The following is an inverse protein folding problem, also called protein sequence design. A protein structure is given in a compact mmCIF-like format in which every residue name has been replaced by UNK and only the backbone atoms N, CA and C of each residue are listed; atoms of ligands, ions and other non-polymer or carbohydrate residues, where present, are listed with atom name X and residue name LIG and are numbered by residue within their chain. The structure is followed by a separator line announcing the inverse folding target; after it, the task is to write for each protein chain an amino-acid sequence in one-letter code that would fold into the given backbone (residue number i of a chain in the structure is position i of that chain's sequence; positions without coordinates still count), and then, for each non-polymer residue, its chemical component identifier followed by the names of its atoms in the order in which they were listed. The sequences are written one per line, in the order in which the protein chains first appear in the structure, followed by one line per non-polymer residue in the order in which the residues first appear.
data_IF_112218626327
#
_entry.id   IF_112218626327
#
_cell.length_a   1.000
_cell.length_b   1.000
_cell.length_c   1.000
_cell.angle_alpha   90.00
_cell.angle_beta   90.00
_cell.angle_gamma   90.00
#
_symmetry.space_group_name_H-M   'P 1'
#
loop_
_entity.id
_entity.type
_entity.pdbx_description
1 polymer ?
#
# COMPACT_ATOMS: atom_id res chain seq x y z
N UNK A 1 19.77 34.17 15.87
CA UNK A 1 19.65 32.96 16.72
C UNK A 1 18.02 32.90 16.15
N UNK A 2 18.24 31.50 15.15
CA UNK A 2 16.95 30.62 15.14
C UNK A 2 16.73 30.14 16.16
N UNK A 3 15.41 30.46 16.97
CA UNK A 3 15.59 29.86 17.96
C UNK A 3 14.39 28.47 18.43
N UNK A 4 14.82 27.60 17.14
CA UNK A 4 14.71 26.11 17.20
C UNK A 4 15.14 25.54 15.86
N UNK A 5 15.57 24.37 16.15
CA UNK A 5 16.64 23.78 15.15
C UNK A 5 15.04 21.87 15.36
N UNK A 6 14.86 21.79 14.43
CA UNK A 6 14.31 20.08 14.43
C UNK A 6 15.15 19.95 13.44
N UNK A 7 16.00 18.79 13.57
CA UNK A 7 16.63 17.55 12.84
C UNK A 7 15.99 16.12 12.49
N UNK A 8 15.30 15.88 12.17
CA UNK A 8 14.82 14.54 11.66
C UNK A 8 15.22 13.92 10.56
N UNK A 9 15.18 12.62 11.00
CA UNK A 9 16.45 11.79 9.54
C UNK A 9 16.41 12.28 7.95
N UNK A 10 17.40 12.15 7.88
CA UNK A 10 17.62 12.19 6.23
C UNK A 10 17.00 11.18 5.34
N UNK A 11 15.89 11.54 5.24
CA UNK A 11 15.35 10.98 4.03
C UNK A 11 15.84 12.03 2.53
N UNK A 12 15.57 10.89 1.50
CA UNK A 12 16.11 11.11 -0.04
C UNK A 12 15.44 12.53 -0.55
N UNK A 13 16.19 13.84 -0.51
CA UNK A 13 15.82 15.00 -1.04
C UNK A 13 16.90 16.20 -0.07
N UNK A 14 16.79 15.53 1.10
CA UNK A 14 17.88 16.83 1.84
C UNK A 14 19.09 17.08 1.74
N UNK A 15 19.67 17.88 1.11
CA UNK A 15 21.09 17.61 0.89
C UNK A 15 21.63 18.75 2.28
N UNK A 16 23.19 18.34 2.13
CA UNK A 16 23.84 18.70 3.88
C UNK A 16 23.75 20.39 3.69
N UNK A 17 22.56 21.29 4.74
CA UNK A 17 22.75 22.53 4.75
C UNK A 17 21.61 23.11 4.22
N UNK A 18 20.33 21.89 3.29
CA UNK A 18 19.23 22.08 3.45
C UNK A 18 18.24 22.64 4.69
N UNK A 19 17.77 23.51 5.32
CA UNK A 19 16.90 24.48 6.01
C UNK A 19 15.52 24.16 5.98
N UNK A 20 14.60 23.08 5.67
CA UNK A 20 13.25 23.16 5.82
C UNK A 20 12.47 23.77 6.74
N UNK A 21 11.73 24.42 6.06
CA UNK A 21 10.64 24.98 6.67
C UNK A 21 9.69 23.96 8.49
N UNK A 22 9.82 24.77 8.89
CA UNK A 22 8.89 24.07 10.00
C UNK A 22 7.43 24.24 9.49
N UNK A 23 7.31 22.48 9.58
CA UNK A 23 5.28 22.72 9.46
C UNK A 23 4.74 22.86 10.44
N UNK A 24 3.73 23.86 10.54
CA UNK A 24 3.61 23.70 11.72
C UNK A 24 1.61 24.12 11.64
N UNK A 25 0.76 23.15 12.66
CA UNK A 25 -0.65 23.41 12.35
C UNK A 25 -1.18 24.66 11.85
N UNK A 26 -2.42 24.52 11.79
CA UNK A 26 -3.70 25.97 11.17
C UNK A 26 -3.35 26.70 12.52
N UNK A 27 -3.33 25.93 13.61
CA UNK A 27 -3.37 26.69 15.00
C UNK A 27 -1.60 27.56 15.31
N UNK A 28 -0.67 27.30 14.78
CA UNK A 28 0.85 27.32 14.99
C UNK A 28 1.37 26.50 16.35
N UNK A 29 0.88 25.27 16.48
CA UNK A 29 1.13 24.84 17.48
C UNK A 29 2.28 23.81 16.76
N UNK A 30 3.51 23.44 16.69
CA UNK A 30 4.67 22.14 16.63
C UNK A 30 4.05 20.71 17.10
N UNK A 31 3.36 20.24 16.11
CA UNK A 31 3.05 18.57 16.72
C UNK A 31 4.00 17.67 16.41
N UNK A 32 4.37 17.04 16.82
CA UNK A 32 5.45 16.01 16.68
C UNK A 32 5.23 14.28 16.47
N UNK A 33 4.55 14.22 15.28
CA UNK A 33 3.96 12.65 15.33
C UNK A 33 4.32 11.98 14.26
N UNK A 34 4.60 10.61 14.31
CA UNK A 34 5.06 9.58 13.18
C UNK A 34 4.63 10.06 11.50
N UNK A 35 5.17 9.71 10.87
CA UNK A 35 4.98 10.93 9.24
C UNK A 35 3.86 9.94 8.38
N UNK A 36 3.33 8.30 8.94
CA UNK A 36 1.98 7.40 8.44
C UNK A 36 0.86 8.47 9.29
N UNK A 37 0.72 8.72 10.53
CA UNK A 37 -0.37 9.53 11.48
C UNK A 37 -0.02 10.93 10.63
N UNK A 38 0.79 11.49 10.36
CA UNK A 38 0.76 12.82 10.19
C UNK A 38 0.08 12.50 8.53
N UNK A 39 0.86 11.50 7.39
CA UNK A 39 0.36 11.96 6.68
C UNK A 39 -1.14 11.10 6.39
N UNK A 40 -1.75 10.61 7.32
CA UNK A 40 -3.26 10.23 7.18
C UNK A 40 -3.78 10.96 7.79
N UNK A 41 -3.53 12.28 9.05
CA UNK A 41 -4.28 13.62 9.11
C UNK A 41 -4.54 14.39 7.80
N UNK A 42 -3.01 14.67 6.80
CA UNK A 42 -3.06 15.28 6.06
C UNK A 42 -3.99 14.85 4.82
N UNK A 43 -4.85 14.20 5.07
CA UNK A 43 -5.84 13.31 4.23
C UNK A 43 -4.87 13.13 3.08
N UNK A 44 -3.80 12.12 2.94
CA UNK A 44 -3.17 10.99 2.06
C UNK A 44 -3.27 10.06 2.22
N UNK A 45 -3.91 9.50 3.32
CA UNK A 45 -3.95 8.11 3.48
C UNK A 45 -5.38 7.88 2.56
N UNK A 46 -5.66 6.49 2.36
CA UNK A 46 -6.65 5.81 1.48
C UNK A 46 -6.51 4.30 2.06
N UNK A 47 -7.91 3.97 2.06
CA UNK A 47 -8.16 2.12 1.92
C UNK A 47 -8.59 1.86 0.28
N UNK A 48 -8.03 0.38 0.24
CA UNK A 48 -8.91 -0.03 -0.74
C UNK A 48 -8.97 -1.65 0.07
N UNK A 49 -10.56 -1.95 -0.32
CA UNK A 49 -11.22 -2.96 0.09
C UNK A 49 -11.89 -4.11 -0.83
N UNK A 50 -11.49 -4.85 -0.71
CA UNK A 50 -11.77 -6.22 -1.56
C UNK A 50 -13.02 -6.81 -1.37
N UNK A 51 -13.56 -6.61 -0.04
CA UNK A 51 -14.73 -7.05 0.31
C UNK A 51 -14.78 -8.76 0.45
N UNK A 52 -15.50 -9.36 0.23
CA UNK A 52 -15.44 -10.87 0.34
C UNK A 52 -14.92 -11.10 -1.02
N UNK A 53 -14.18 -12.04 -0.83
CA UNK A 53 -13.42 -13.24 -2.47
C UNK A 53 -13.83 -15.06 -1.93
N UNK A 54 -15.05 -14.78 -2.87
CA UNK A 54 -15.34 -16.23 -2.78
C UNK A 54 -14.71 -17.35 -3.73
N UNK A 55 -14.30 -17.08 -4.62
CA UNK A 55 -13.40 -17.45 -6.01
C UNK A 55 -11.93 -17.02 -6.05
N UNK A 56 -10.97 -17.48 -5.38
CA UNK A 56 -9.50 -16.73 -5.23
C UNK A 56 -8.89 -17.28 -6.30
N UNK A 57 -8.24 -16.78 -6.70
CA UNK A 57 -7.25 -17.45 -7.72
C UNK A 57 -6.86 -18.78 -7.22
N UNK A 58 -6.87 -19.88 -8.13
CA UNK A 58 -7.08 -21.20 -7.65
C UNK A 58 -5.90 -22.10 -8.26
N UNK A 59 -4.92 -22.69 -7.83
CA UNK A 59 -4.20 -23.76 -8.57
C UNK A 59 -2.42 -23.42 -8.32
N UNK A 60 -2.25 -24.58 -8.52
CA UNK A 60 -0.44 -24.25 -8.35
C UNK A 60 0.30 -23.70 -9.36
N UNK A 61 -0.24 -22.45 -9.40
CA UNK A 61 0.35 -21.48 -10.11
C UNK A 61 1.30 -20.69 -9.70
N UNK A 62 2.43 -20.96 -9.56
CA UNK A 62 3.67 -20.20 -8.99
C UNK A 62 3.13 -18.46 -9.40
N UNK A 63 3.14 -17.93 -8.07
CA UNK A 63 2.91 -16.32 -7.66
C UNK A 63 3.15 -15.48 -8.92
N UNK A 64 4.19 -15.94 -10.26
CA UNK A 64 4.40 -15.61 -11.43
C UNK A 64 3.28 -15.25 -12.09
N UNK A 65 1.81 -15.15 -11.57
CA UNK A 65 1.07 -15.03 -12.48
C UNK A 65 0.52 -13.67 -12.38
N UNK A 66 0.02 -13.10 -13.88
CA UNK A 66 -0.48 -11.93 -14.44
C UNK A 66 -1.91 -11.66 -13.25
N UNK A 67 -2.35 -12.03 -12.55
CA UNK A 67 -3.54 -12.11 -11.71
C UNK A 67 -3.37 -11.46 -10.54
N UNK A 68 -4.11 -10.93 -10.02
CA UNK A 68 -4.32 -10.20 -8.55
C UNK A 68 -5.98 -10.28 -7.99
N UNK A 69 -6.50 -10.19 -6.95
CA UNK A 69 -7.60 -9.83 -6.54
C UNK A 69 -7.67 -8.46 -6.35
N UNK A 70 -6.48 -7.33 -5.76
CA UNK A 70 -6.63 -5.96 -6.14
C UNK A 70 -5.42 -5.55 -6.42
N UNK A 71 -5.38 -4.52 -7.03
CA UNK A 71 -4.19 -3.78 -7.25
C UNK A 71 -4.27 -2.10 -6.84
N UNK A 72 -3.92 -1.06 -6.64
CA UNK A 72 -3.49 0.10 -6.73
C UNK A 72 -2.82 0.69 -7.30
N UNK A 73 -3.37 1.23 -8.72
CA UNK A 73 -2.50 2.22 -9.66
C UNK A 73 -1.83 4.12 -8.99
N UNK A 74 -0.35 3.83 -9.13
CA UNK A 74 -0.19 5.69 -8.83
C UNK A 74 -0.46 6.53 -9.90
N UNK A 75 -1.27 7.25 -10.05
CA UNK A 75 -0.81 8.50 -10.98
C UNK A 75 0.19 8.36 -11.66
N UNK A 76 0.48 9.02 -12.71
CA UNK A 76 2.04 9.81 -12.93
C UNK A 76 2.24 10.97 -12.23
N UNK A 77 3.72 10.92 -11.47
CA UNK A 77 3.63 12.31 -10.39
C UNK A 77 3.82 11.39 -9.20
N UNK A 78 3.06 10.66 -8.42
CA UNK A 78 2.92 9.99 -7.22
C UNK A 78 3.31 8.70 -6.86
N UNK A 79 3.62 8.52 -5.26
CA UNK A 79 4.23 7.53 -4.96
C UNK A 79 3.19 6.34 -4.15
N UNK A 80 3.03 5.13 -4.13
CA UNK A 80 1.69 4.67 -3.04
C UNK A 80 2.86 3.84 -2.75
N UNK A 81 2.70 4.47 -1.10
CA UNK A 81 3.55 3.36 0.17
C UNK A 81 2.33 2.79 0.60
N UNK A 82 2.97 1.27 0.63
CA UNK A 82 1.90 0.32 1.54
C UNK A 82 2.12 0.77 3.33
N UNK A 83 1.26 0.91 4.00
CA UNK A 83 1.45 1.25 5.14
C UNK A 83 0.77 -0.40 5.88
N UNK A 84 -0.41 -0.59 5.02
CA UNK A 84 -0.96 -2.06 6.31
C UNK A 84 -1.47 -2.68 4.65
N UNK A 85 -1.36 -4.40 4.80
CA UNK A 85 -2.18 -5.36 4.23
C UNK A 85 -2.79 -6.03 5.48
N UNK A 86 -4.45 -6.25 5.60
CA UNK A 86 -5.01 -6.98 6.35
C UNK A 86 -6.07 -8.05 5.24
N UNK A 87 -6.32 -9.35 5.71
CA UNK A 87 -6.87 -10.21 5.28
C UNK A 87 -7.51 -11.19 6.31
N UNK A 88 -8.43 -11.52 6.07
CA UNK A 88 -9.34 -12.71 7.30
C UNK A 88 -9.70 -13.91 6.33
N UNK A 89 -9.19 -15.05 6.99
CA UNK A 89 -9.34 -16.11 5.88
C UNK A 89 -10.35 -16.76 6.96
N UNK A 90 -11.70 -17.22 6.60
CA UNK A 90 -12.67 -18.26 6.70
C UNK A 90 -12.27 -19.44 6.03
N UNK A 91 -12.33 -20.89 6.98
CA UNK A 91 -12.79 -21.89 6.62
C UNK A 91 -12.52 -22.02 5.39
N UNK A 92 -11.40 -22.26 4.14
CA UNK A 92 -11.34 -23.00 2.69
C UNK A 92 -11.81 -24.54 3.01
N UNK A 93 -12.62 -24.36 2.35
CA UNK A 93 -13.66 -25.83 2.66
C UNK A 93 -12.95 -26.37 1.63
N UNK A 94 -11.99 -27.41 1.98
CA UNK A 94 -11.49 -28.29 1.01
C UNK A 94 -9.98 -28.43 1.31
N UNK A 95 -9.35 -28.09 2.11
CA UNK A 95 -7.70 -28.45 2.94
C UNK A 95 -7.07 -27.62 2.07
N UNK A 96 -7.04 -26.65 1.33
CA UNK A 96 -5.68 -25.71 0.45
C UNK A 96 -5.64 -25.01 1.14
N UNK A 97 -4.61 -24.43 1.50
CA UNK A 97 -3.87 -23.95 2.34
C UNK A 97 -3.63 -22.20 1.74
N UNK A 98 -4.07 -21.02 2.13
CA UNK A 98 -4.17 -19.78 1.31
C UNK A 98 -2.67 -19.58 1.29
N UNK A 99 -2.39 -18.80 0.04
CA UNK A 99 -1.06 -17.85 -0.18
C UNK A 99 -1.24 -16.24 0.01
N UNK A 100 -0.65 -15.27 0.23
CA UNK A 100 -0.85 -13.80 -0.17
C UNK A 100 0.67 -13.98 -0.30
N UNK A 101 0.27 -12.60 -1.74
CA UNK A 101 1.54 -12.20 -1.89
C UNK A 101 1.34 -10.60 -2.04
N UNK A 102 2.22 -9.77 -1.84
CA UNK A 102 2.20 -8.06 -2.00
C UNK A 102 3.30 -7.88 -2.84
N UNK A 103 3.24 -7.44 -3.75
CA UNK A 103 4.14 -6.91 -4.82
C UNK A 103 3.92 -5.08 -5.31
N UNK A 104 5.25 -5.04 -5.46
CA UNK A 104 5.04 -3.70 -6.66
C UNK A 104 4.98 -4.02 -8.06
N UNK A 105 4.70 -3.92 -9.25
CA UNK A 105 4.85 -3.79 -10.33
C UNK A 105 5.16 -2.14 -11.37
N UNK A 106 5.72 -2.39 -12.03
CA UNK A 106 6.28 -1.09 -12.87
C UNK A 106 4.68 -0.84 -14.04
N UNK A 107 3.71 -1.77 -14.24
CA UNK A 107 2.79 -1.25 -15.31
C UNK A 107 1.48 -1.26 -14.58
N UNK A 108 0.75 -0.17 -14.78
CA UNK A 108 -0.46 0.11 -14.14
C UNK A 108 -1.32 -1.31 -14.71
N UNK A 109 -2.16 -1.89 -13.45
CA UNK A 109 -2.96 -2.65 -13.38
C UNK A 109 -4.29 -2.43 -14.68
N UNK A 110 -4.73 -3.65 -14.98
CA UNK A 110 -5.75 -3.14 -16.47
C UNK A 110 -6.56 -4.53 -15.86
N UNK A 111 -8.12 -4.35 -16.69
CA UNK A 111 -9.20 -5.36 -16.40
C UNK A 111 -9.47 -5.29 -14.95
N UNK A 112 -10.92 -5.55 -14.70
CA UNK A 112 -11.97 -5.27 -13.47
C UNK A 112 -12.48 -3.32 -13.69
N UNK A 113 -12.69 -2.87 -12.97
CA UNK A 113 -13.42 -1.72 -12.99
C UNK A 113 -12.84 -0.86 -11.98
N UNK A 114 -12.33 0.32 -12.45
CA UNK A 114 -11.32 0.87 -11.81
C UNK A 114 -12.23 2.24 -10.92
N UNK A 115 -12.14 2.61 -9.93
CA UNK A 115 -12.32 3.29 -8.73
C UNK A 115 -11.76 4.15 -8.42
N UNK A 116 -11.85 5.49 -7.75
CA UNK A 116 -10.65 6.50 -7.11
C UNK A 116 -11.01 5.89 -5.21
N UNK A 117 -10.01 5.76 -5.05
CA UNK A 117 -10.05 4.85 -3.22
C UNK A 117 -10.70 6.69 -2.51
N UNK A 118 -11.63 6.54 -1.62
CA UNK A 118 -12.00 7.72 -0.77
C UNK A 118 -10.87 7.99 0.40
N UNK A 119 -10.50 8.90 0.27
CA UNK A 119 -9.04 9.20 1.24
C UNK A 119 -10.51 8.68 3.41
N UNK A 120 -9.27 8.53 4.11
CA UNK A 120 -9.49 8.36 5.71
C UNK A 120 -10.46 9.52 5.99
N UNK A 121 -9.85 10.88 5.19
CA UNK A 121 -10.03 12.15 5.71
C UNK A 121 -11.86 12.08 5.49
N UNK A 122 -12.51 12.96 6.16
CA UNK A 122 -13.85 13.21 5.63
C UNK A 122 -14.40 14.53 4.52
N UNK A 123 -13.10 15.75 5.16
CA UNK A 123 -13.06 16.72 4.23
C UNK A 123 -11.77 16.81 2.98
N UNK A 124 -11.57 15.43 2.73
CA UNK A 124 -10.29 15.48 2.31
C UNK A 124 -10.63 15.29 0.72
N UNK A 125 -10.08 16.18 -0.21
CA UNK A 125 -10.02 15.97 -1.79
C UNK A 125 -9.94 14.64 -2.36
N UNK A 126 -10.38 14.06 -3.70
CA UNK A 126 -10.10 12.83 -4.10
C UNK A 126 -8.73 12.38 -4.14
N UNK A 127 -8.81 10.97 -4.18
CA UNK A 127 -7.07 10.38 -4.41
C UNK A 127 -7.55 10.54 -6.17
N UNK A 128 -5.90 10.97 -6.44
CA UNK A 128 -5.58 11.04 -7.57
C UNK A 128 -5.21 9.74 -8.31
N UNK A 129 -4.86 8.79 -7.97
CA UNK A 129 -4.47 7.11 -8.07
C UNK A 129 -5.70 6.38 -8.13
N UNK A 130 -5.98 5.38 -8.89
CA UNK A 130 -7.11 4.46 -8.85
C UNK A 130 -6.95 3.03 -8.60
N UNK A 131 -8.05 2.52 -7.91
CA UNK A 131 -7.98 1.22 -7.48
C UNK A 131 -9.02 0.37 -8.08
N UNK A 132 -8.55 -0.97 -8.17
CA UNK A 132 -9.34 -2.05 -8.73
C UNK A 132 -9.22 -3.39 -7.99
N UNK A 133 -10.33 -3.96 -7.93
CA UNK A 133 -11.04 -4.97 -7.09
C UNK A 133 -11.32 -6.07 -7.90
N UNK A 134 -11.29 -7.22 -7.70
CA UNK A 134 -12.19 -8.62 -8.81
C UNK A 134 -11.58 -9.56 -7.57
N UNK A 135 -13.43 -10.34 -6.92
CA UNK A 135 -13.64 -11.29 -6.17
C UNK A 135 -13.01 -12.69 -6.92
N UNK A 136 -12.63 -12.86 -8.24
CA UNK A 136 -11.94 -14.15 -8.62
C UNK A 136 -10.58 -13.80 -9.22
N UNK A 137 -9.93 -12.84 -8.72
CA UNK A 137 -8.42 -12.52 -8.95
C UNK A 137 -8.21 -12.12 -10.50
N UNK A 138 -8.93 -11.48 -11.02
CA UNK A 138 -8.79 -10.79 -12.64
C UNK A 138 -8.49 -9.95 -13.09
N UNK A 139 -7.74 -8.90 -11.88
CA UNK A 139 -7.04 -7.57 -11.54
C UNK A 139 -6.00 -8.18 -12.55
N UNK A 140 -5.73 -8.07 -13.97
CA UNK A 140 -4.31 -8.10 -14.21
C UNK A 140 -3.24 -7.45 -14.50
N UNK A 141 -2.08 -7.95 -14.25
CA UNK A 141 -0.64 -7.28 -13.39
C UNK A 141 0.55 -8.23 -13.83
N UNK A 142 1.48 -7.57 -14.38
CA UNK A 142 2.69 -8.01 -14.66
C UNK A 142 3.03 -9.22 -13.51
N UNK A 143 3.09 -10.21 -14.67
CA UNK A 143 3.92 -11.54 -13.20
C UNK A 143 5.09 -10.76 -13.21
N UNK A 144 5.71 -11.69 -11.79
CA UNK A 144 6.56 -12.04 -11.12
C UNK A 144 7.84 -12.40 -11.89
N UNK A 145 7.97 -12.74 -13.00
CA UNK A 145 9.13 -13.04 -13.82
C UNK A 145 9.85 -12.17 -14.55
N UNK A 146 8.82 -10.95 -14.62
CA UNK A 146 9.63 -9.42 -14.82
C UNK A 146 10.47 -8.83 -14.37
N UNK A 147 11.26 -8.60 -14.27
CA UNK A 147 12.76 -7.66 -13.97
C UNK A 147 12.21 -6.43 -13.12
N UNK A 148 10.48 -5.60 -14.05
CA UNK A 148 10.37 -5.06 -13.06
C UNK A 148 9.42 -4.93 -11.90
N UNK A 149 9.08 -6.08 -11.53
CA UNK A 149 8.37 -6.73 -10.53
C UNK A 149 9.47 -6.86 -9.23
N UNK A 150 8.72 -6.45 -7.85
CA UNK A 150 9.33 -6.29 -6.83
C UNK A 150 8.75 -6.64 -5.96
N UNK A 151 9.09 -7.91 -4.81
CA UNK A 151 7.95 -9.00 -4.46
C UNK A 151 8.38 -8.33 -2.90
N UNK A 152 7.59 -7.64 -2.25
CA UNK A 152 7.59 -7.55 -0.65
C UNK A 152 7.43 -8.27 0.45
N UNK A 153 6.16 -8.70 -0.22
CA UNK A 153 5.74 -10.46 1.09
C UNK A 153 5.92 -11.14 0.04
N UNK A 154 5.32 -12.34 0.99
CA UNK A 154 4.89 -13.87 0.46
C UNK A 154 4.84 -14.93 1.20
N UNK A 155 3.52 -15.62 1.48
CA UNK A 155 3.86 -16.79 2.23
C UNK A 155 2.62 -17.83 2.26
N UNK A 156 2.52 -18.99 2.70
CA UNK A 156 1.54 -19.66 2.97
C UNK A 156 1.04 -19.13 4.53
N UNK A 157 -0.37 -19.10 4.42
CA UNK A 157 -0.68 -19.18 5.62
C UNK A 157 -1.49 -20.13 6.41
N UNK A 158 -0.63 -20.82 7.49
CA UNK A 158 -1.16 -22.25 8.01
C UNK A 158 -2.32 -22.29 8.65
N UNK A 159 -3.07 -20.83 9.17
CA UNK A 159 -4.02 -21.63 9.72
C UNK A 159 -5.68 -22.31 8.94
N UNK A 160 -6.04 -23.28 9.41
CA UNK A 160 -7.54 -23.92 9.19
C UNK A 160 -7.78 -24.63 10.90
N UNK A 161 -8.37 -23.31 11.03
CA UNK A 161 -9.65 -24.07 12.03
C UNK A 161 -10.38 -22.74 12.42
N UNK A 162 -11.68 -23.52 13.04
CA UNK A 162 -12.98 -22.33 13.23
C UNK A 162 -12.16 -21.34 14.57
N UNK A 163 -12.32 -20.21 14.02
CA UNK A 163 -11.16 -19.14 14.63
C UNK A 163 -10.34 -18.48 13.46
N UNK A 164 -10.84 -17.50 12.99
CA UNK A 164 -10.34 -16.98 11.31
C UNK A 164 -9.13 -16.33 12.48
N UNK A 165 -7.85 -16.99 11.99
CA UNK A 165 -6.72 -15.86 12.21
C UNK A 165 -6.66 -14.73 11.32
N UNK A 166 -6.76 -13.50 11.39
CA UNK A 166 -6.04 -12.59 10.71
C UNK A 166 -5.01 -12.29 9.88
N UNK A 167 -4.69 -12.31 9.06
CA UNK A 167 -3.30 -12.16 8.43
C UNK A 167 -2.69 -10.38 8.56
N UNK A 168 -2.05 -9.80 9.12
CA UNK A 168 -2.13 -8.72 9.13
C UNK A 168 -0.02 -8.62 8.37
N UNK A 169 0.24 -7.61 7.66
CA UNK A 169 1.46 -7.33 7.12
C UNK A 169 1.54 -6.02 6.96
N UNK A 170 2.33 -5.26 7.86
CA UNK A 170 3.24 -4.08 7.64
C UNK A 170 4.22 -3.80 7.16
N UNK A 171 4.83 -2.80 6.55
CA UNK A 171 6.12 -3.04 6.69
C UNK A 171 7.14 -2.72 7.47
N UNK A 172 8.54 -3.16 8.11
CA UNK A 172 9.08 -3.03 9.15
C UNK A 172 10.18 -2.01 9.07
N UNK A 173 9.74 -0.36 8.26
CA UNK A 173 10.43 0.63 8.23
C UNK A 173 9.54 1.12 6.90
N UNK A 174 10.03 2.44 7.18
CA UNK A 174 9.69 3.63 6.28
C UNK A 174 10.59 3.11 5.21
N UNK A 175 9.56 3.47 3.92
CA UNK A 175 10.32 2.75 2.49
C UNK A 175 10.97 4.15 2.27
N UNK A 176 12.44 3.91 2.19
CA UNK A 176 13.32 4.41 1.63
C UNK A 176 13.22 5.27 0.16
N UNK A 177 12.41 6.22 -0.16
CA UNK A 177 12.02 6.45 -1.44
C UNK A 177 13.39 6.87 -2.14
N UNK A 178 13.32 5.91 -2.97
CA UNK A 178 15.44 6.08 -3.95
C UNK A 178 14.29 6.35 -5.05
N UNK A 179 14.93 7.37 -5.88
CA UNK A 179 14.48 8.11 -6.88
C UNK A 179 14.53 9.55 -6.91
N UNK A 180 13.95 10.66 -7.96
CA UNK A 180 13.57 11.83 -7.94
C UNK A 180 12.03 11.45 -7.85
N UNK A 181 11.80 12.50 -6.47
CA UNK A 181 10.23 12.81 -6.34
C UNK A 181 9.74 13.78 -7.72
N UNK A 182 8.35 13.31 -7.72
CA UNK A 182 7.92 14.25 -9.05
C UNK A 182 7.51 15.86 -7.88
N UNK A 183 8.09 16.30 -8.81
CA UNK A 183 7.70 18.02 -8.18
C UNK A 183 6.61 18.41 -8.73
#
# INVERSE_FOLDING_TARGET
MPLFEVRRALGAGFGSNATPAARLTTMGEQVVVDFFTAAMLDGRGYQVRAGTITAPLTGDIVITDTAAEMAVDAASGTTIIPVQAVAHFESLNGGTLPEIAIKSVATASSAGTAFVPLKMKTDGSASVSTARVQAAGSVTVTAELATTTLRHYSGLVATVGTGGAPFLWEPKGAPVLVGAQCL
#
